data_IF_429394542948
#
_entry.id   IF_429394542948
#
_cell.length_a   1.000
_cell.length_b   1.000
_cell.length_c   1.000
_cell.angle_alpha   90.00
_cell.angle_beta   90.00
_cell.angle_gamma   90.00
#
_symmetry.space_group_name_H-M   'P 1'
#
loop_
_entity.id
_entity.type
_entity.pdbx_description
1 polymer ?
#
# COMPACT_ATOMS: atom_id res chain seq x y z
N UNK A 1 -4.76 -6.48 -8.12
CA UNK A 1 -2.70 -6.64 -7.45
C UNK A 1 -3.38 -7.24 -5.70
N UNK A 2 -2.87 -8.19 -5.37
CA UNK A 2 -2.90 -8.56 -4.11
C UNK A 2 -2.16 -7.86 -3.12
N UNK A 3 -2.24 -7.82 -2.00
CA UNK A 3 -1.46 -7.38 -1.04
C UNK A 3 -1.25 -7.53 0.30
N UNK A 4 -0.11 -7.73 1.22
CA UNK A 4 0.23 -7.91 2.06
C UNK A 4 1.33 -7.16 2.78
N UNK A 5 1.20 -7.09 4.02
CA UNK A 5 2.43 -6.42 4.63
C UNK A 5 1.43 -4.30 4.37
N UNK A 6 3.03 -3.80 5.27
CA UNK A 6 2.31 -2.56 5.05
C UNK A 6 2.80 -1.91 3.42
N UNK A 7 1.13 -1.32 2.83
CA UNK A 7 1.76 -0.24 1.33
C UNK A 7 2.41 1.03 1.62
N UNK A 8 2.93 1.62 0.96
CA UNK A 8 3.13 3.00 0.81
C UNK A 8 2.40 3.73 -0.47
N UNK A 9 1.53 4.58 -0.83
CA UNK A 9 1.16 4.74 -1.95
C UNK A 9 2.45 5.81 -2.64
N UNK A 10 2.61 5.46 -3.58
CA UNK A 10 4.19 6.20 -4.53
C UNK A 10 3.46 8.13 -4.54
N UNK A 11 2.74 8.36 -5.01
CA UNK A 11 2.04 9.61 -5.22
C UNK A 11 1.81 10.71 -4.31
N UNK A 12 0.72 9.93 -2.57
CA UNK A 12 1.12 10.80 -1.35
C UNK A 12 1.58 10.60 -0.14
N UNK A 13 2.10 9.22 -0.34
CA UNK A 13 3.21 8.44 1.06
C UNK A 13 1.80 7.98 1.68
N UNK A 14 1.01 7.69 1.64
CA UNK A 14 0.06 7.37 2.38
C UNK A 14 0.08 5.85 2.91
N UNK A 15 0.12 5.46 4.14
CA UNK A 15 0.74 4.34 4.68
C UNK A 15 -0.68 3.45 4.63
N UNK A 16 -0.87 2.20 4.18
CA UNK A 16 -1.99 1.22 4.58
C UNK A 16 -1.63 -0.26 4.89
N UNK A 17 -1.50 -0.57 5.52
CA UNK A 17 -1.28 -1.75 6.54
C UNK A 17 -2.36 -2.81 6.19
N UNK A 18 -1.74 -4.09 5.42
CA UNK A 18 -3.17 -5.27 4.86
C UNK A 18 -2.50 -6.58 5.85
N UNK A 19 -2.88 -7.06 6.85
CA UNK A 19 -2.71 -8.24 7.27
C UNK A 19 -3.21 -9.21 7.07
N UNK A 20 -3.97 -9.26 6.10
CA UNK A 20 -4.21 -10.21 5.62
C UNK A 20 -4.34 -10.28 3.87
N UNK A 21 -3.70 -11.29 2.87
CA UNK A 21 -3.80 -11.14 1.53
C UNK A 21 -5.51 -10.99 1.12
N UNK A 22 -5.40 -9.43 0.67
CA UNK A 22 -6.68 -8.91 -0.13
C UNK A 22 -6.45 -8.02 -1.11
N UNK A 23 -7.36 -7.73 -2.19
CA UNK A 23 -7.25 -7.27 -3.15
C UNK A 23 -7.27 -5.60 -2.73
N UNK A 24 -5.96 -5.16 -3.31
CA UNK A 24 -5.83 -3.87 -2.79
C UNK A 24 -6.30 -2.95 -3.69
N UNK A 25 -7.32 -2.01 -3.04
CA UNK A 25 -7.86 -0.87 -3.14
C UNK A 25 -7.01 0.50 -3.45
N UNK A 26 -7.59 0.85 -4.66
CA UNK A 26 -6.91 2.43 -5.39
C UNK A 26 -6.65 3.44 -3.59
N UNK A 27 -5.21 4.22 -3.73
CA UNK A 27 -5.91 4.92 -2.56
C UNK A 27 -6.48 5.96 -1.80
N UNK A 28 -7.09 5.75 -0.75
CA UNK A 28 -8.23 6.34 -0.13
C UNK A 28 -8.14 7.95 -0.17
N UNK A 29 -6.48 8.22 -0.32
CA UNK A 29 -6.17 10.00 -0.31
C UNK A 29 -6.23 10.55 -1.56
N UNK A 30 -5.66 9.99 -2.41
CA UNK A 30 -5.70 10.54 -4.00
C UNK A 30 -6.06 9.82 -4.93
N UNK A 31 -6.32 8.46 -5.00
CA UNK A 31 -7.54 7.54 -6.06
C UNK A 31 -6.06 6.75 -6.35
N UNK A 32 -4.98 6.69 -6.37
CA UNK A 32 -3.61 6.41 -7.50
C UNK A 32 -3.68 4.73 -6.82
N UNK A 33 -3.19 4.21 -7.75
CA UNK A 33 -3.20 2.42 -7.62
C UNK A 33 -1.57 2.00 -7.65
N UNK A 34 -0.94 2.95 -7.77
CA UNK A 34 0.70 2.60 -7.00
C UNK A 34 0.99 2.72 -6.02
N UNK A 35 1.42 1.55 -5.29
CA UNK A 35 2.08 0.82 -3.88
C UNK A 35 3.13 0.09 -3.92
N UNK A 36 3.77 0.93 -3.04
CA UNK A 36 5.24 0.55 -2.66
C UNK A 36 5.63 -0.23 -1.58
N UNK A 37 6.04 -1.42 -1.19
CA UNK A 37 6.30 -2.01 -0.13
C UNK A 37 7.37 -1.41 0.77
N UNK A 38 6.83 -0.72 2.11
CA UNK A 38 8.08 -0.59 3.02
C UNK A 38 8.87 -1.58 3.27
N UNK A 39 10.19 -1.95 2.93
CA UNK A 39 10.95 -2.36 3.21
C UNK A 39 11.30 -2.36 4.97
N UNK A 40 11.26 -3.04 5.49
CA UNK A 40 12.45 -2.96 6.97
C UNK A 40 12.94 -2.73 6.40
N UNK A 41 13.91 -1.82 6.78
CA UNK A 41 15.21 -1.49 7.42
C UNK A 41 16.10 -2.41 7.98
N UNK A 42 16.91 -3.38 7.73
CA UNK A 42 17.72 -3.98 8.71
C UNK A 42 17.73 -3.71 9.90
#
# INVERSE_FOLDING_TARGET
VIGLGTLVCDECGHKTTYNHPTVIIPCIKCGHKGFTRQSLKP
#
